data_IF_177938090245
#
_entry.id   IF_177938090245
#
_cell.length_a   1.000
_cell.length_b   1.000
_cell.length_c   1.000
_cell.angle_alpha   90.00
_cell.angle_beta   90.00
_cell.angle_gamma   90.00
#
_symmetry.space_group_name_H-M   'P 1'
#
loop_
_entity.id
_entity.type
_entity.pdbx_description
1 polymer ?
#
# COMPACT_ATOMS: atom_id res chain seq x y z
N UNK A 1 -3.24 -19.62 -25.04
CA UNK A 1 -4.34 -19.02 -24.27
C UNK A 1 -4.43 -18.04 -22.95
N UNK A 2 -4.86 -16.68 -22.36
CA UNK A 2 -4.45 -16.09 -21.39
C UNK A 2 -5.92 -16.63 -20.66
N UNK A 3 -4.57 -16.89 -19.39
CA UNK A 3 -5.30 -17.13 -17.96
C UNK A 3 -5.34 -16.00 -17.17
N UNK A 4 -6.37 -15.29 -16.82
CA UNK A 4 -6.80 -14.02 -15.95
C UNK A 4 -7.11 -13.96 -14.45
N UNK A 5 -6.70 -13.42 -13.92
CA UNK A 5 -6.82 -13.44 -12.28
C UNK A 5 -7.36 -12.28 -11.49
N UNK A 6 -8.32 -12.01 -10.95
CA UNK A 6 -8.73 -10.50 -10.80
C UNK A 6 -8.92 -10.46 -9.16
N UNK A 7 -8.82 -9.36 -8.64
CA UNK A 7 -8.74 -9.23 -7.04
C UNK A 7 -8.45 -7.41 -6.74
N UNK A 8 -8.26 -7.70 -5.36
CA UNK A 8 -7.86 -6.45 -4.98
C UNK A 8 -6.27 -6.75 -4.46
N UNK A 9 -5.25 -5.77 -5.18
CA UNK A 9 -4.16 -6.25 -4.72
C UNK A 9 -3.58 -5.08 -3.41
N UNK A 10 -4.39 -3.70 -3.47
CA UNK A 10 -3.69 -2.81 -2.31
C UNK A 10 -5.24 -2.25 -2.02
N UNK A 11 -5.45 -1.50 -0.78
CA UNK A 11 -6.85 -0.36 -0.25
C UNK A 11 -5.78 0.69 0.38
N UNK A 12 -6.49 1.50 0.49
CA UNK A 12 -6.27 2.75 1.11
C UNK A 12 -7.36 2.81 2.03
N UNK A 13 -6.85 3.40 3.63
CA UNK A 13 -8.02 3.92 4.25
C UNK A 13 -7.50 5.22 4.90
N UNK A 14 -8.39 6.36 5.00
CA UNK A 14 -7.96 7.52 5.53
C UNK A 14 -8.87 7.97 6.72
N UNK A 15 -8.33 8.21 7.60
CA UNK A 15 -8.98 9.22 8.87
C UNK A 15 -8.33 10.37 9.42
N UNK A 16 -9.28 11.27 9.09
CA UNK A 16 -8.94 12.98 9.67
C UNK A 16 -8.99 12.61 11.23
N UNK A 17 -7.97 13.51 11.56
CA UNK A 17 -6.98 13.59 13.06
C UNK A 17 -7.14 15.01 13.33
N UNK A 18 -6.89 15.46 14.47
CA UNK A 18 -6.47 16.35 15.21
C UNK A 18 -4.95 16.59 15.40
N UNK A 19 -4.30 17.33 15.26
CA UNK A 19 -2.85 18.04 14.88
C UNK A 19 -2.31 17.36 16.60
N UNK A 20 -2.60 17.22 17.69
CA UNK A 20 -2.49 16.29 18.74
C UNK A 20 -2.50 15.11 18.74
N UNK A 21 -3.57 14.47 18.14
CA UNK A 21 -3.73 12.76 18.03
C UNK A 21 -2.44 12.75 17.12
N UNK A 22 -1.83 13.03 16.43
CA UNK A 22 -0.97 12.67 15.18
C UNK A 22 0.47 12.72 15.81
N UNK A 23 0.37 14.18 16.57
CA UNK A 23 1.65 14.35 17.72
C UNK A 23 1.84 13.56 18.66
N UNK A 24 1.21 12.99 19.23
CA UNK A 24 0.96 11.50 20.00
C UNK A 24 1.56 10.74 19.39
N UNK A 25 1.06 10.39 18.85
CA UNK A 25 1.48 9.02 17.56
C UNK A 25 2.96 9.30 17.31
N UNK A 26 3.22 10.17 16.80
CA UNK A 26 4.78 10.49 16.29
C UNK A 26 5.35 10.27 17.81
N UNK A 27 5.02 10.84 19.00
CA UNK A 27 6.08 10.69 19.68
C UNK A 27 6.05 9.12 20.33
N UNK A 28 4.89 8.45 20.42
CA UNK A 28 4.95 7.02 21.00
C UNK A 28 5.28 6.10 20.05
N UNK A 29 5.81 6.09 18.79
CA UNK A 29 5.91 5.27 17.55
C UNK A 29 7.03 5.50 16.92
N UNK A 30 8.18 4.38 16.38
CA UNK A 30 9.07 4.95 15.74
C UNK A 30 8.52 6.01 14.21
N UNK A 31 8.83 6.95 14.08
CA UNK A 31 8.48 7.67 12.82
C UNK A 31 9.34 8.31 11.89
N UNK A 32 9.21 8.12 10.64
CA UNK A 32 10.69 8.66 9.90
C UNK A 32 9.55 9.80 9.28
N UNK A 33 10.10 11.32 9.20
CA UNK A 33 9.82 12.02 8.64
C UNK A 33 9.75 12.26 7.21
N UNK A 34 9.34 12.66 6.13
CA UNK A 34 9.71 11.79 4.73
C UNK A 34 9.37 12.98 3.99
N UNK A 35 9.03 14.47 4.72
CA UNK A 35 8.95 15.25 4.22
C UNK A 35 8.38 17.03 5.19
N UNK A 36 8.41 18.14 4.12
CA UNK A 36 7.54 19.00 4.85
C UNK A 36 6.98 19.80 3.93
N UNK A 37 5.56 20.18 3.89
CA UNK A 37 5.06 21.07 3.40
C UNK A 37 5.58 22.21 2.83
N UNK A 38 4.80 23.38 2.01
CA UNK A 38 5.40 24.58 1.78
C UNK A 38 5.30 25.03 3.14
N UNK A 39 6.32 26.44 3.28
CA UNK A 39 6.49 27.25 4.80
C UNK A 39 6.56 26.58 5.37
N UNK A 40 7.09 24.93 5.94
CA UNK A 40 7.51 24.08 6.70
C UNK A 40 5.90 24.18 8.02
N UNK A 41 4.89 24.19 7.09
CA UNK A 41 3.49 24.40 8.15
C UNK A 41 2.87 23.04 8.09
N UNK A 42 3.49 22.12 7.55
CA UNK A 42 2.83 20.32 7.11
C UNK A 42 4.31 19.58 7.04
N UNK A 43 3.91 18.63 7.82
CA UNK A 43 4.90 17.37 8.14
C UNK A 43 4.08 16.14 7.96
N UNK A 44 5.09 15.40 6.97
CA UNK A 44 4.45 14.23 6.67
C UNK A 44 5.83 12.84 6.93
N UNK A 45 4.80 12.39 7.61
CA UNK A 45 5.71 10.83 8.18
C UNK A 45 5.56 9.50 7.89
N UNK A 46 6.18 8.53 8.06
CA UNK A 46 5.89 7.16 7.53
C UNK A 46 5.69 5.99 8.87
N UNK A 47 5.36 5.12 9.36
CA UNK A 47 5.85 4.28 10.22
C UNK A 47 6.47 2.77 9.40
N UNK A 48 7.79 2.91 9.48
CA UNK A 48 8.43 1.55 8.71
C UNK A 48 8.12 -0.04 9.41
N UNK A 49 7.39 0.10 10.76
CA UNK A 49 7.15 -1.36 11.53
C UNK A 49 6.24 -2.40 10.89
N UNK A 50 5.41 -2.25 9.81
CA UNK A 50 4.33 -2.95 9.34
C UNK A 50 4.82 -3.38 7.95
N UNK A 51 5.92 -2.80 6.81
CA UNK A 51 6.42 -3.13 6.06
C UNK A 51 6.55 -4.41 5.46
N UNK A 52 6.93 -5.23 6.73
CA UNK A 52 7.06 -6.96 6.45
C UNK A 52 5.98 -7.25 6.36
N UNK A 53 4.75 -6.80 5.85
CA UNK A 53 3.33 -7.53 6.37
C UNK A 53 2.81 -6.49 5.07
N UNK A 54 3.02 -5.79 4.23
CA UNK A 54 3.02 -4.54 3.10
C UNK A 54 1.91 -3.67 3.64
N UNK A 55 1.94 -3.44 4.90
CA UNK A 55 0.83 -2.36 5.54
C UNK A 55 1.98 -1.06 6.19
N UNK A 56 1.39 0.00 4.91
CA UNK A 56 2.07 1.38 5.25
C UNK A 56 1.51 2.40 6.22
N UNK A 57 2.19 3.11 7.21
CA UNK A 57 1.11 4.26 7.78
C UNK A 57 1.84 5.32 7.68
N UNK A 58 0.90 6.32 7.05
CA UNK A 58 1.58 7.55 6.86
C UNK A 58 0.52 8.67 7.27
N UNK A 59 1.40 9.81 8.05
CA UNK A 59 0.26 10.77 8.95
C UNK A 59 0.90 11.71 8.56
N UNK A 60 0.06 12.63 8.17
CA UNK A 60 0.34 13.92 7.35
C UNK A 60 -0.48 14.93 8.95
N UNK A 61 1.01 15.61 9.08
CA UNK A 61 0.50 16.90 10.55
C UNK A 61 0.57 18.26 10.11
N UNK A 62 -0.65 19.18 9.78
CA UNK A 62 -0.47 20.26 9.56
C UNK A 62 -1.17 21.52 10.68
N UNK A 63 -0.61 22.37 10.54
CA UNK A 63 -1.33 23.57 10.91
C UNK A 63 -2.59 24.50 10.59
N UNK A 64 -2.04 24.19 9.21
CA UNK A 64 -3.39 25.00 8.08
C UNK A 64 -4.21 24.25 7.44
N UNK A 65 -4.13 22.95 7.30
CA UNK A 65 -4.88 21.81 7.02
C UNK A 65 -5.61 20.75 7.83
N UNK A 66 -6.01 19.89 7.55
CA UNK A 66 -6.21 18.78 8.28
C UNK A 66 -5.43 17.41 8.22
N UNK A 67 -5.46 17.17 9.46
CA UNK A 67 -4.35 16.10 9.86
C UNK A 67 -5.15 14.94 9.46
N UNK A 68 -4.10 13.89 8.69
CA UNK A 68 -4.43 12.85 8.46
C UNK A 68 -3.39 11.58 8.71
N UNK A 69 -4.25 10.89 8.86
CA UNK A 69 -3.65 9.21 8.91
C UNK A 69 -4.29 8.32 8.12
N UNK A 70 -3.53 7.66 6.97
CA UNK A 70 -4.04 7.02 5.88
C UNK A 70 -2.51 5.64 5.94
N UNK A 71 -3.70 4.30 6.22
CA UNK A 71 -3.25 3.07 5.87
C UNK A 71 -3.54 2.76 4.65
N UNK A 72 -2.16 2.20 3.75
CA UNK A 72 -2.12 1.76 2.57
C UNK A 72 -1.56 0.04 2.83
N UNK A 73 -2.65 -0.70 2.77
CA UNK A 73 -2.96 -2.34 2.82
C UNK A 73 -2.81 -2.94 1.36
N UNK A 74 -1.99 -4.11 1.39
CA UNK A 74 -1.90 -4.82 0.93
C UNK A 74 -2.95 -6.38 1.06
N UNK A 75 -4.18 -6.36 1.25
CA UNK A 75 -4.45 -7.50 1.88
C UNK A 75 -4.07 -8.81 2.07
N UNK A 76 -3.50 -9.18 0.74
CA UNK A 76 -2.97 -10.74 0.53
C UNK A 76 -2.07 -10.56 1.72
N UNK A 77 -0.78 -9.81 1.92
CA UNK A 77 0.26 -9.99 2.65
C UNK A 77 -0.12 -9.75 3.71
N UNK A 78 -1.13 -8.75 4.47
CA UNK A 78 -1.34 -8.48 5.58
C UNK A 78 -2.55 -9.90 6.35
N UNK A 79 -3.12 -10.92 5.17
CA UNK A 79 -3.91 -11.91 5.94
C UNK A 79 -2.43 -13.35 6.54
N UNK A 80 -1.78 -13.29 4.83
CA UNK A 80 -0.32 -13.98 5.46
C UNK A 80 0.42 -14.20 6.06
N UNK A 81 0.21 -12.94 7.02
CA UNK A 81 1.29 -12.36 7.61
C UNK A 81 2.86 -11.80 7.69
N UNK A 82 2.82 -12.34 5.94
CA UNK A 82 4.20 -12.29 5.49
C UNK A 82 4.08 -11.36 4.13
N UNK A 83 5.14 -11.28 3.31
CA UNK A 83 4.88 -10.32 2.11
C UNK A 83 4.86 -11.09 0.78
N UNK A 84 3.29 -10.74 0.51
CA UNK A 84 2.93 -11.01 -0.87
C UNK A 84 2.53 -10.20 -2.06
N UNK A 85 3.36 -9.72 -2.31
CA UNK A 85 3.25 -8.76 -3.40
C UNK A 85 2.46 -9.22 -4.71
N UNK A 86 2.65 -10.05 -4.98
CA UNK A 86 1.78 -9.98 -6.17
C UNK A 86 0.32 -10.95 -6.28
N UNK A 87 -0.09 -11.19 -4.74
CA UNK A 87 -1.24 -11.99 -4.80
C UNK A 87 -2.26 -10.98 -4.72
N UNK A 88 -3.38 -11.52 -5.87
CA UNK A 88 -4.66 -10.84 -5.34
C UNK A 88 -5.59 -11.25 -4.49
N UNK A 89 -6.05 -10.01 -3.60
CA UNK A 89 -7.07 -10.81 -2.76
C UNK A 89 -8.55 -10.76 -3.20
N UNK A 90 -9.28 -12.12 -3.32
CA UNK A 90 -10.73 -12.17 -3.18
C UNK A 90 -11.20 -11.93 -2.29
N UNK A 91 -12.16 -11.06 -1.86
CA UNK A 91 -12.78 -10.32 -0.61
C UNK A 91 -13.77 -11.43 -0.95
N UNK A 92 -14.62 -11.83 0.48
CA UNK A 92 -15.42 -12.89 0.88
C UNK A 92 -15.74 -12.29 2.34
N UNK A 93 -17.16 -12.40 2.56
CA UNK A 93 -17.24 -12.18 4.49
C UNK A 93 -16.23 -12.43 5.07
N UNK A 94 -15.89 -13.49 5.19
CA UNK A 94 -14.81 -13.80 6.17
C UNK A 94 -13.56 -13.43 5.99
N UNK A 95 -13.03 -13.15 5.03
CA UNK A 95 -11.88 -12.79 4.22
C UNK A 95 -11.56 -11.82 5.18
N UNK A 96 -12.92 -10.47 5.01
CA UNK A 96 -13.22 -8.92 5.16
C UNK A 96 -13.12 -8.80 6.54
N UNK A 97 -13.83 -9.96 7.20
CA UNK A 97 -13.83 -9.93 8.86
C UNK A 97 -12.50 -9.75 9.45
N UNK A 98 -11.41 -10.76 8.82
CA UNK A 98 -9.94 -11.13 9.31
C UNK A 98 -9.32 -10.21 9.22
N UNK A 99 -9.33 -9.08 7.68
CA UNK A 99 -8.63 -8.48 7.39
C UNK A 99 -9.26 -6.72 8.86
N UNK A 100 -10.30 -6.72 9.06
CA UNK A 100 -10.72 -5.91 9.59
C UNK A 100 -9.99 -6.06 11.39
N UNK A 101 -10.37 -7.43 11.67
CA UNK A 101 -9.33 -7.86 13.21
C UNK A 101 -7.90 -7.80 13.00
N UNK A 102 -7.50 -7.94 11.85
CA UNK A 102 -5.90 -7.44 11.72
C UNK A 102 -5.55 -6.21 11.79
N UNK A 103 -6.37 -5.59 10.95
CA UNK A 103 -6.31 -3.92 11.18
C UNK A 103 -6.80 -3.22 12.20
N UNK A 104 -7.51 -3.49 13.06
CA UNK A 104 -7.85 -3.04 14.47
C UNK A 104 -6.79 -3.63 15.58
N UNK A 105 -5.84 -4.75 15.63
CA UNK A 105 -4.72 -5.07 16.09
C UNK A 105 -3.56 -4.11 15.80
N UNK A 106 -3.59 -3.58 14.89
CA UNK A 106 -2.31 -2.84 13.88
C UNK A 106 -2.94 -1.40 14.99
N UNK A 107 -3.82 -0.94 14.62
CA UNK A 107 -4.76 0.55 15.29
C UNK A 107 -3.88 0.19 16.57
N UNK A 108 -4.34 -0.74 17.53
CA UNK A 108 -4.17 -0.90 19.14
C UNK A 108 -2.45 -0.82 19.26
N UNK A 109 -2.10 -1.36 18.42
CA UNK A 109 -0.56 -1.48 18.78
C UNK A 109 -0.14 0.14 18.85
N UNK A 110 -0.06 0.60 18.22
CA UNK A 110 0.12 2.10 17.60
C UNK A 110 -0.88 3.40 18.40
N UNK A 111 -1.40 3.02 19.28
CA UNK A 111 -1.94 3.81 20.34
C UNK A 111 -3.51 4.36 19.63
N UNK A 112 -3.99 4.22 18.50
CA UNK A 112 -5.77 4.76 18.21
C UNK A 112 -6.52 4.24 18.73
N UNK A 113 -7.23 4.87 19.58
CA UNK A 113 -8.96 4.09 20.19
C UNK A 113 -9.57 4.54 18.89
N UNK A 114 -9.80 4.72 17.83
CA UNK A 114 -10.62 5.04 16.79
C UNK A 114 -10.78 3.85 16.56
N UNK A 115 -12.66 3.49 15.99
CA UNK A 115 -12.83 2.63 15.75
C UNK A 115 -13.31 2.59 14.31
N UNK A 116 -12.28 1.08 13.39
CA UNK A 116 -12.32 1.31 12.01
C UNK A 116 -13.32 2.27 10.88
N UNK A 117 -14.64 1.92 11.73
CA UNK A 117 -15.46 2.75 11.02
C UNK A 117 -15.73 4.19 10.72
N UNK A 118 -14.65 5.22 11.59
CA UNK A 118 -14.34 6.03 11.51
C UNK A 118 -13.35 6.42 10.31
N UNK A 119 -12.49 5.64 9.75
CA UNK A 119 -11.79 5.33 8.42
C UNK A 119 -13.10 5.37 7.04
N UNK A 120 -12.39 6.41 6.18
CA UNK A 120 -13.03 6.09 4.85
C UNK A 120 -12.19 5.26 3.68
N UNK A 121 -12.63 4.51 2.70
CA UNK A 121 -11.79 4.16 1.59
C UNK A 121 -11.63 5.17 0.90
N UNK A 122 -10.31 5.47 0.75
CA UNK A 122 -9.83 6.44 0.03
C UNK A 122 -9.19 6.14 -1.61
N UNK A 123 -8.78 4.61 -1.51
CA UNK A 123 -8.29 4.24 -2.70
C UNK A 123 -8.90 2.55 -2.54
N UNK A 124 -8.49 2.10 -4.13
CA UNK A 124 -9.09 0.36 -4.12
C UNK A 124 -8.26 0.33 -5.68
N UNK A 125 -6.95 -0.71 -5.57
CA UNK A 125 -6.65 -0.92 -6.40
C UNK A 125 -7.32 -2.07 -7.20
N UNK A 126 -8.40 -2.27 -8.06
CA UNK A 126 -8.55 -3.32 -8.60
C UNK A 126 -7.66 -3.68 -9.85
N UNK A 127 -7.34 -5.24 -9.55
CA UNK A 127 -5.88 -5.54 -10.42
C UNK A 127 -6.46 -6.71 -11.32
N UNK A 128 -5.97 -6.89 -12.38
CA UNK A 128 -5.69 -7.91 -13.05
C UNK A 128 -4.45 -8.63 -13.52
N UNK A 129 -4.02 -10.05 -12.25
CA UNK A 129 -2.85 -10.90 -13.20
C UNK A 129 -3.17 -11.30 -14.78
N UNK A 130 -2.80 -11.06 -15.70
CA UNK A 130 -2.66 -11.60 -17.07
C UNK A 130 -1.28 -12.26 -17.62
N UNK A 131 -1.90 -13.76 -17.78
CA UNK A 131 -0.80 -14.96 -17.45
C UNK A 131 -0.69 -15.46 -19.50
N UNK A 132 0.33 -15.43 -19.53
CA UNK A 132 0.69 -15.54 -21.45
C UNK A 132 1.62 -16.50 -21.88
N UNK A 133 1.22 -17.65 -22.34
CA UNK A 133 2.08 -18.54 -22.69
C UNK A 133 3.69 -18.53 -23.28
N UNK A 134 3.18 -17.68 -24.30
CA UNK A 134 4.61 -17.34 -25.29
C UNK A 134 5.15 -16.01 -24.48
N UNK A 135 6.17 -15.78 -24.39
CA UNK A 135 7.41 -14.00 -24.60
C UNK A 135 6.56 -13.60 -25.41
N UNK A 136 6.17 -13.92 -26.49
CA UNK A 136 6.25 -12.48 -27.86
C UNK A 136 4.63 -11.88 -27.02
N UNK A 137 3.80 -12.64 -26.70
CA UNK A 137 2.05 -12.03 -26.32
C UNK A 137 2.70 -11.23 -25.36
N UNK A 138 3.57 -12.00 -24.38
CA UNK A 138 3.91 -10.19 -23.05
C UNK A 138 4.62 -9.14 -23.44
N UNK A 139 5.51 -9.30 -24.39
CA UNK A 139 6.23 -8.14 -24.84
C UNK A 139 5.13 -7.10 -25.98
N UNK A 140 4.29 -7.83 -26.95
CA UNK A 140 3.23 -7.02 -27.60
C UNK A 140 2.49 -6.36 -26.56
N UNK A 141 1.80 -7.08 -25.68
CA UNK A 141 1.22 -6.44 -24.73
C UNK A 141 1.82 -5.15 -23.74
N UNK A 142 3.12 -5.52 -23.41
CA UNK A 142 3.70 -4.23 -22.70
C UNK A 142 4.12 -3.04 -23.68
N UNK A 143 4.50 -3.29 -25.40
CA UNK A 143 4.40 -2.54 -25.99
C UNK A 143 3.19 -1.81 -26.23
N UNK A 144 1.98 -2.41 -26.38
CA UNK A 144 0.92 -1.03 -26.58
C UNK A 144 0.39 -0.87 -25.00
N UNK A 145 0.78 -1.27 -23.99
CA UNK A 145 0.55 -0.57 -22.46
C UNK A 145 1.44 0.96 -22.71
N UNK A 146 3.35 0.81 -23.10
CA UNK A 146 3.73 1.90 -23.52
C UNK A 146 3.22 2.68 -24.63
N UNK A 147 3.09 2.51 -25.81
CA UNK A 147 2.29 3.17 -26.72
C UNK A 147 0.89 4.06 -26.29
N UNK A 148 -0.11 3.42 -25.41
CA UNK A 148 -1.33 3.90 -25.25
C UNK A 148 -1.03 4.80 -24.13
N UNK A 149 -0.40 4.71 -23.25
CA UNK A 149 0.08 5.86 -22.06
C UNK A 149 1.28 6.99 -22.12
N UNK A 150 1.25 8.08 -21.81
CA UNK A 150 2.34 8.92 -21.68
C UNK A 150 2.94 8.87 -20.18
N UNK A 151 3.75 7.38 -20.16
CA UNK A 151 4.25 7.20 -19.25
C UNK A 151 5.62 7.85 -19.33
N UNK A 152 5.82 9.13 -18.61
CA UNK A 152 6.81 9.45 -18.50
C UNK A 152 8.29 8.77 -18.27
N UNK A 153 8.25 8.43 -17.53
CA UNK A 153 9.17 7.24 -17.20
C UNK A 153 9.05 6.07 -16.54
N UNK A 154 9.03 4.57 -17.07
CA UNK A 154 9.38 3.46 -16.87
C UNK A 154 10.91 2.41 -17.08
N UNK A 155 10.96 1.67 -15.47
CA UNK A 155 12.25 0.70 -16.01
C UNK A 155 11.73 -0.83 -15.88
N UNK A 156 12.04 -1.40 -17.11
CA UNK A 156 11.72 -3.25 -17.02
C UNK A 156 12.29 -3.91 -15.93
N UNK A 157 12.04 -4.36 -14.61
CA UNK A 157 12.04 -5.30 -13.58
C UNK A 157 12.03 -6.56 -14.17
N UNK A 158 13.50 -7.61 -14.31
CA UNK A 158 12.63 -9.04 -15.05
C UNK A 158 13.54 -9.92 -13.95
N UNK A 159 12.35 -10.68 -13.40
CA UNK A 159 12.47 -11.68 -12.67
C UNK A 159 12.81 -12.90 -13.38
N UNK A 160 13.77 -13.73 -12.51
CA UNK A 160 14.39 -14.96 -13.19
C UNK A 160 13.47 -16.31 -13.06
N UNK A 161 13.90 -17.27 -13.22
CA UNK A 161 12.44 -18.77 -13.07
C UNK A 161 13.44 -19.20 -11.41
N UNK A 162 14.29 -18.75 -11.19
CA UNK A 162 14.81 -19.34 -9.65
C UNK A 162 15.29 -17.65 -8.68
N UNK A 163 14.22 -16.58 -8.91
CA UNK A 163 14.36 -15.69 -8.34
C UNK A 163 13.43 -15.59 -7.01
N UNK A 164 13.55 -16.32 -6.14
CA UNK A 164 13.10 -16.22 -4.87
C UNK A 164 13.09 -15.36 -3.91
N UNK A 165 13.98 -14.76 -4.16
CA UNK A 165 14.04 -13.55 -3.04
C UNK A 165 13.20 -12.34 -3.12
N UNK A 166 12.65 -12.34 -1.70
CA UNK A 166 11.23 -11.10 -1.38
C UNK A 166 12.06 -10.08 -1.79
N UNK A 167 13.09 -9.71 -1.51
CA UNK A 167 13.90 -8.63 -1.32
C UNK A 167 14.18 -8.11 -2.48
N UNK A 168 13.89 -8.82 -4.08
CA UNK A 168 13.93 -7.54 -5.18
C UNK A 168 11.93 -7.30 -5.59
N UNK A 169 11.16 -8.08 -5.06
CA UNK A 169 10.27 -7.18 -5.23
C UNK A 169 9.75 -6.48 -3.93
N UNK A 170 10.75 -6.02 -3.07
CA UNK A 170 10.61 -5.29 -2.36
C UNK A 170 11.38 -4.06 -2.59
N UNK A 171 12.32 -3.96 -3.75
CA UNK A 171 13.33 -2.92 -4.63
C UNK A 171 12.17 -2.29 -5.58
N UNK A 172 11.29 -3.08 -6.46
CA UNK A 172 10.65 -2.47 -7.64
C UNK A 172 9.84 -1.49 -6.86
N UNK A 173 9.07 -1.92 -5.74
CA UNK A 173 7.92 -1.23 -5.18
C UNK A 173 8.92 -0.11 -4.54
N UNK A 174 9.82 0.18 -4.23
CA UNK A 174 10.64 1.75 -3.63
C UNK A 174 9.94 2.90 -4.41
N UNK A 175 9.49 2.98 -5.82
CA UNK A 175 8.89 3.97 -6.37
C UNK A 175 7.40 3.87 -6.73
N UNK A 176 6.69 2.91 -6.16
CA UNK A 176 5.33 2.99 -6.75
C UNK A 176 4.44 3.91 -5.92
N UNK A 177 4.98 4.97 -5.28
CA UNK A 177 4.72 6.05 -4.12
C UNK A 177 4.85 7.07 -4.79
N UNK A 178 4.51 7.53 -6.14
CA UNK A 178 4.48 8.79 -6.62
C UNK A 178 2.85 9.44 -6.74
#
# INVERSE_FOLDING_TARGET
>A
MITNEYGIHTFSLKLQCKYSEIQNIIEQNECICTGKGKLGLSSYYQMPQFKSIDVEIHLGQSISHPCWLILIVNPSSLLASTYEPTALFQADEKSVQQIKHRLRNILDKIGIDRRLKGFKLSRCDLTCNLYYDRKADVQDRLDIFKKSFPILHYSAVKFGQYSNSNERFKGANKHSSS
#
